data_IF_878578728486
#
_entry.id   IF_878578728486
#
_cell.length_a   1.000
_cell.length_b   1.000
_cell.length_c   1.000
_cell.angle_alpha   90.00
_cell.angle_beta   90.00
_cell.angle_gamma   90.00
#
_symmetry.space_group_name_H-M   'P 1'
#
loop_
_entity.id
_entity.type
_entity.pdbx_description
1 polymer ?
#
# COMPACT_ATOMS: atom_id res chain seq x y z
N UNK A 1 29.09 -60.77 12.52
CA UNK A 1 29.44 -59.38 11.25
C UNK A 1 28.82 -58.17 11.93
N UNK A 2 28.63 -57.53 12.40
CA UNK A 2 28.62 -56.04 13.08
C UNK A 2 28.34 -55.44 11.52
N UNK A 3 27.25 -54.32 11.92
CA UNK A 3 27.49 -52.75 11.13
C UNK A 3 25.92 -52.14 11.43
N UNK A 4 25.50 -52.30 12.43
CA UNK A 4 24.72 -51.00 12.66
C UNK A 4 25.15 -49.39 12.19
N UNK A 5 24.38 -48.68 11.31
CA UNK A 5 24.80 -47.70 10.61
C UNK A 5 23.69 -46.43 12.01
N UNK A 6 24.76 -46.43 12.54
CA UNK A 6 24.23 -44.70 13.71
C UNK A 6 24.51 -43.69 12.69
N UNK A 7 23.75 -43.11 12.77
CA UNK A 7 23.18 -41.43 12.65
C UNK A 7 22.51 -40.85 13.37
N UNK A 8 22.68 -40.32 14.45
CA UNK A 8 22.13 -39.70 15.20
C UNK A 8 21.27 -38.22 14.25
N UNK A 9 20.42 -37.92 14.06
CA UNK A 9 20.09 -36.72 12.64
C UNK A 9 19.91 -36.12 14.20
N UNK A 10 20.79 -34.76 14.71
CA UNK A 10 20.27 -34.19 15.15
C UNK A 10 19.49 -32.92 14.78
N UNK A 11 17.98 -33.07 14.96
CA UNK A 11 17.13 -32.01 15.41
C UNK A 11 17.84 -30.91 15.82
N UNK A 12 18.74 -29.87 14.97
CA UNK A 12 18.58 -28.58 15.65
C UNK A 12 17.34 -27.84 15.53
N UNK A 13 16.85 -27.77 17.33
CA UNK A 13 16.08 -27.10 17.05
C UNK A 13 16.51 -25.43 16.61
N UNK A 14 16.08 -25.27 15.78
CA UNK A 14 15.86 -23.79 14.93
C UNK A 14 15.14 -22.85 16.14
N UNK A 15 15.56 -21.93 16.46
CA UNK A 15 14.68 -21.35 17.11
C UNK A 15 13.66 -20.37 16.06
N UNK A 16 12.81 -21.39 16.20
CA UNK A 16 11.42 -20.30 15.50
C UNK A 16 11.42 -19.33 16.48
N UNK A 17 12.13 -18.16 16.12
CA UNK A 17 11.54 -16.69 16.26
C UNK A 17 9.95 -16.43 15.84
N UNK A 18 8.92 -16.37 17.13
CA UNK A 18 8.15 -16.09 16.19
C UNK A 18 8.32 -14.67 15.40
N UNK A 19 7.37 -15.01 14.49
CA UNK A 19 6.98 -13.39 13.57
C UNK A 19 7.44 -12.10 13.89
N UNK A 20 8.24 -11.62 14.38
CA UNK A 20 8.28 -10.12 15.07
C UNK A 20 7.26 -9.13 14.43
N UNK A 21 6.32 -8.87 14.81
CA UNK A 21 5.64 -7.76 14.12
C UNK A 21 6.94 -6.41 14.29
N UNK A 22 6.52 -6.01 13.02
CA UNK A 22 7.43 -4.92 12.70
C UNK A 22 7.62 -3.50 13.80
N UNK A 23 8.73 -3.36 14.07
CA UNK A 23 7.99 -2.29 15.12
C UNK A 23 7.99 -1.28 14.70
N UNK A 24 7.58 -0.02 15.19
CA UNK A 24 7.07 1.29 14.94
C UNK A 24 8.21 2.22 14.08
N UNK A 25 8.05 2.58 12.67
CA UNK A 25 9.19 3.14 11.56
C UNK A 25 9.59 1.81 11.11
N UNK A 26 9.49 0.61 11.53
CA UNK A 26 10.58 -0.53 10.37
C UNK A 26 10.16 -0.20 9.04
N UNK A 27 10.45 -0.78 7.96
CA UNK A 27 9.89 -0.72 6.73
C UNK A 27 10.31 -2.10 6.13
N UNK A 28 9.38 -2.80 5.56
CA UNK A 28 9.25 -3.95 5.11
C UNK A 28 8.41 -4.14 3.51
N UNK A 29 8.78 -5.13 2.76
CA UNK A 29 8.30 -5.58 1.59
C UNK A 29 7.85 -6.97 1.71
N UNK A 30 6.89 -7.52 1.42
CA UNK A 30 6.35 -8.75 1.40
C UNK A 30 6.81 -9.58 0.05
N UNK A 31 7.42 -8.86 -1.01
CA UNK A 31 7.76 -9.59 -2.43
C UNK A 31 8.31 -8.40 -2.81
N UNK A 32 9.40 -8.88 -4.37
CA UNK A 32 10.47 -8.08 -4.97
C UNK A 32 9.12 -7.20 -5.55
N UNK A 33 8.07 -7.55 -5.55
CA UNK A 33 6.91 -6.14 -6.84
C UNK A 33 5.92 -6.07 -5.85
N UNK A 34 5.91 -5.99 -4.49
CA UNK A 34 4.51 -5.50 -3.77
C UNK A 34 5.28 -4.44 -3.22
N UNK A 35 4.32 -3.67 -2.64
CA UNK A 35 4.88 -1.82 -2.14
C UNK A 35 5.64 -2.23 -0.75
N UNK A 36 6.90 -1.36 -0.64
CA UNK A 36 7.21 -1.07 0.72
C UNK A 36 6.14 -0.38 1.63
N UNK A 37 5.78 -1.40 2.72
CA UNK A 37 5.12 -0.33 3.49
C UNK A 37 5.88 -0.10 5.33
N UNK A 38 5.43 0.87 5.63
CA UNK A 38 5.93 1.41 7.00
C UNK A 38 5.17 1.19 8.09
N UNK A 39 5.60 0.81 9.47
CA UNK A 39 4.99 0.49 10.69
C UNK A 39 4.65 2.12 10.96
N UNK A 40 3.20 1.98 11.15
CA UNK A 40 2.86 3.45 12.02
C UNK A 40 2.06 3.16 13.28
N UNK A 41 2.70 3.33 14.63
CA UNK A 41 2.60 3.63 15.78
C UNK A 41 1.13 3.31 16.18
N UNK A 42 0.41 2.98 17.30
CA UNK A 42 -0.63 2.75 17.87
C UNK A 42 -0.64 4.87 18.59
N UNK A 43 -1.61 5.27 18.50
CA UNK A 43 -1.67 6.63 19.21
C UNK A 43 -2.80 6.91 18.99
N UNK A 44 -2.92 8.81 18.86
CA UNK A 44 -3.83 9.73 18.44
C UNK A 44 -3.42 11.02 18.44
N UNK A 45 -4.11 11.25 17.08
CA UNK A 45 -3.71 12.59 16.54
C UNK A 45 -5.34 13.32 16.38
N UNK A 46 -5.17 14.37 15.91
CA UNK A 46 -5.99 15.41 15.79
C UNK A 46 -6.43 15.86 14.28
N UNK A 47 -7.49 14.94 13.72
CA UNK A 47 -7.99 14.39 12.22
C UNK A 47 -9.06 16.19 11.96
N UNK A 48 -8.40 16.68 10.68
CA UNK A 48 -8.84 17.63 9.86
C UNK A 48 -8.85 19.01 10.40
N UNK A 49 -9.62 19.88 9.52
CA UNK A 49 -9.40 21.15 9.86
C UNK A 49 -9.91 22.47 10.80
N UNK A 50 -8.95 23.20 11.41
CA UNK A 50 -9.04 24.00 12.81
C UNK A 50 -10.24 24.98 12.23
N UNK A 51 -10.86 26.04 12.70
CA UNK A 51 -11.73 27.07 12.45
C UNK A 51 -10.75 28.19 11.98
N UNK A 52 -9.60 28.42 11.81
CA UNK A 52 -8.81 29.09 11.72
C UNK A 52 -8.40 29.44 9.70
N UNK A 53 -8.13 27.22 9.59
CA UNK A 53 -7.45 27.22 8.54
C UNK A 53 -8.02 27.54 7.50
N UNK A 54 -7.78 28.52 6.89
CA UNK A 54 -8.04 29.03 5.78
C UNK A 54 -8.43 28.78 4.53
N UNK A 55 -8.06 27.54 4.05
CA UNK A 55 -8.16 26.47 2.72
C UNK A 55 -9.39 25.37 3.43
N UNK A 56 -9.23 25.38 4.45
CA UNK A 56 -10.58 23.90 4.54
C UNK A 56 -11.45 23.85 3.56
N UNK A 57 -11.94 23.15 3.29
CA UNK A 57 -13.37 22.95 3.01
C UNK A 57 -14.33 22.53 3.93
N UNK A 58 -15.59 22.72 3.57
CA UNK A 58 -17.08 22.19 4.64
C UNK A 58 -16.67 20.94 5.14
N UNK A 59 -16.23 19.83 4.79
CA UNK A 59 -16.21 18.62 5.13
C UNK A 59 -14.64 18.00 5.57
N UNK A 60 -13.98 19.15 5.93
CA UNK A 60 -12.73 18.62 6.47
C UNK A 60 -13.24 19.43 8.12
N UNK A 61 -13.91 19.78 7.95
CA UNK A 61 -14.20 20.68 9.79
C UNK A 61 -15.42 19.45 10.32
N UNK A 62 -15.35 19.64 11.81
CA UNK A 62 -14.27 20.22 12.65
C UNK A 62 -13.14 18.92 13.01
N UNK A 63 -12.27 20.09 12.93
CA UNK A 63 -11.08 19.15 13.80
C UNK A 63 -11.69 18.58 15.19
N UNK A 64 -11.31 17.10 15.17
CA UNK A 64 -11.87 15.95 16.48
C UNK A 64 -10.36 15.02 16.57
N UNK A 65 -10.21 14.42 17.84
CA UNK A 65 -9.54 13.28 18.24
C UNK A 65 -9.36 12.04 17.85
N UNK A 66 -8.67 11.21 16.87
CA UNK A 66 -8.94 10.33 16.73
C UNK A 66 -7.81 8.94 17.55
N UNK A 67 -8.68 7.94 17.52
CA UNK A 67 -7.14 7.34 18.73
C UNK A 67 -7.10 5.87 17.46
N UNK A 68 -6.22 5.49 17.26
CA UNK A 68 -5.48 4.04 16.49
C UNK A 68 -4.86 3.34 17.49
N UNK A 69 -5.79 2.16 17.98
CA UNK A 69 -5.38 1.75 18.99
C UNK A 69 -4.45 0.81 18.95
N UNK A 70 -4.11 0.15 17.35
CA UNK A 70 -2.50 -0.96 17.30
C UNK A 70 -1.52 -0.11 16.27
N UNK A 71 -0.55 -0.58 16.34
CA UNK A 71 0.25 -0.15 14.72
C UNK A 71 0.06 -0.77 14.17
N UNK A 72 -0.26 -0.43 12.71
CA UNK A 72 -0.47 -0.60 11.12
C UNK A 72 0.57 -0.36 10.27
N UNK A 73 0.73 -1.20 9.33
CA UNK A 73 1.22 -0.79 8.20
C UNK A 73 0.76 -0.08 7.44
N UNK A 74 1.65 0.76 6.23
CA UNK A 74 1.21 1.46 5.46
C UNK A 74 1.67 1.83 4.16
N UNK A 75 1.40 2.04 2.98
CA UNK A 75 2.56 2.12 1.97
C UNK A 75 2.99 3.28 2.34
N UNK A 76 4.46 3.35 2.13
CA UNK A 76 4.89 4.46 2.29
C UNK A 76 5.26 5.43 1.53
N UNK A 77 4.43 5.23 -0.03
CA UNK A 77 4.04 5.61 -1.13
C UNK A 77 3.02 5.29 -2.09
N UNK A 78 2.36 5.78 -3.08
CA UNK A 78 1.32 5.68 -3.61
C UNK A 78 1.75 4.25 -4.27
N UNK A 79 0.73 4.26 -4.99
CA UNK A 79 0.92 2.35 -5.55
C UNK A 79 1.42 2.81 -6.84
N UNK A 80 2.36 2.42 -7.43
CA UNK A 80 2.85 2.89 -8.65
C UNK A 80 2.30 2.05 -9.86
N UNK A 81 2.53 1.79 -10.89
CA UNK A 81 2.12 1.83 -12.35
C UNK A 81 2.59 0.31 -12.18
N UNK A 82 3.80 0.34 -12.28
CA UNK A 82 4.57 -1.27 -11.94
C UNK A 82 3.82 -1.92 -11.58
N UNK A 83 3.77 -1.64 -9.69
CA UNK A 83 3.15 -2.40 -8.74
C UNK A 83 1.75 -3.08 -9.33
N UNK A 84 0.86 -2.22 -9.67
CA UNK A 84 0.04 -2.54 -10.16
C UNK A 84 -0.16 -3.23 -11.79
N UNK A 85 0.66 -2.75 -12.96
CA UNK A 85 0.93 -3.97 -13.57
C UNK A 85 0.90 -5.62 -13.09
N UNK A 86 2.27 -5.50 -12.28
CA UNK A 86 2.23 -6.93 -11.83
C UNK A 86 0.79 -7.63 -11.57
N UNK A 87 -0.04 -6.84 -10.49
CA UNK A 87 -1.11 -7.21 -9.99
C UNK A 87 -2.25 -7.27 -10.91
N UNK A 88 -2.22 -6.67 -12.26
CA UNK A 88 -3.20 -6.96 -13.11
C UNK A 88 -2.71 -8.39 -13.95
N UNK A 89 -1.34 -8.51 -14.35
CA UNK A 89 -0.81 -9.45 -14.84
C UNK A 89 -1.20 -11.16 -13.98
N UNK A 90 -0.90 -11.11 -12.87
CA UNK A 90 -0.57 -11.97 -12.22
C UNK A 90 -3.00 -12.74 -11.90
N UNK A 91 -3.20 -11.53 -12.43
CA UNK A 91 -4.83 -11.91 -11.62
C UNK A 91 -5.69 -12.20 -12.64
N UNK A 92 -5.39 -10.87 -14.57
CA UNK A 92 -6.12 -10.87 -15.44
C UNK A 92 -7.76 -10.10 -15.15
N UNK A 93 -6.73 -8.62 -14.20
CA UNK A 93 -7.72 -7.89 -13.19
C UNK A 93 -8.62 -7.17 -14.35
N UNK A 94 -9.68 -6.78 -14.58
CA UNK A 94 -10.72 -6.09 -15.43
C UNK A 94 -10.31 -4.83 -15.33
N UNK A 95 -9.74 -4.00 -16.49
CA UNK A 95 -10.17 -2.31 -15.98
C UNK A 95 -10.26 -1.47 -16.99
N UNK A 96 -12.55 -2.15 -17.16
CA UNK A 96 -13.12 -1.37 -17.67
C UNK A 96 -13.86 0.08 -17.12
N UNK A 97 -14.17 1.01 -17.15
CA UNK A 97 -14.56 2.14 -17.09
C UNK A 97 -13.98 3.18 -17.00
N UNK A 98 -12.79 3.25 -17.92
CA UNK A 98 -12.50 4.49 -18.60
C UNK A 98 -11.38 5.82 -17.20
N UNK A 99 -11.64 6.70 -17.31
CA UNK A 99 -10.48 7.52 -16.62
C UNK A 99 -11.56 8.65 -16.31
N UNK A 100 -11.53 9.29 -15.10
CA UNK A 100 -12.67 10.36 -14.29
C UNK A 100 -10.97 11.61 -14.76
N UNK A 101 -10.93 12.47 -15.66
CA UNK A 101 -10.22 13.45 -15.78
C UNK A 101 -10.91 14.53 -15.66
N UNK A 102 -10.13 15.36 -15.10
CA UNK A 102 -10.58 17.11 -15.00
C UNK A 102 -10.58 17.85 -15.81
N UNK A 103 -10.64 18.09 -16.99
CA UNK A 103 -10.73 18.91 -17.78
C UNK A 103 -11.54 20.54 -17.86
N UNK A 104 -11.96 20.42 -16.63
CA UNK A 104 -12.89 21.93 -16.49
C UNK A 104 -12.86 21.91 -14.75
N UNK A 105 -14.24 22.19 -14.24
CA UNK A 105 -14.77 22.10 -12.73
C UNK A 105 -15.13 20.78 -11.94
N UNK A 106 -15.44 20.26 -13.13
CA UNK A 106 -16.15 19.35 -12.24
C UNK A 106 -14.94 17.38 -13.16
N UNK A 107 -14.46 16.47 -12.61
CA UNK A 107 -14.42 15.54 -13.11
C UNK A 107 -15.20 14.86 -14.78
N UNK A 108 -14.53 14.97 -15.18
CA UNK A 108 -15.26 13.80 -16.44
C UNK A 108 -15.02 12.67 -16.57
N UNK A 109 -15.57 11.44 -17.10
CA UNK A 109 -15.25 10.30 -17.49
C UNK A 109 -14.49 10.09 -19.35
N UNK A 110 -14.01 9.95 -19.05
CA UNK A 110 -13.04 9.76 -20.30
C UNK A 110 -12.77 8.00 -20.90
N UNK A 111 -13.88 7.43 -21.17
CA UNK A 111 -13.57 6.08 -21.78
C UNK A 111 -12.50 5.37 -22.07
N UNK A 112 -12.02 6.17 -23.49
CA UNK A 112 -10.50 5.62 -24.14
C UNK A 112 -9.68 6.07 -23.26
N UNK A 113 -9.65 6.02 -22.26
CA UNK A 113 -8.25 6.64 -21.02
C UNK A 113 -8.10 5.37 -19.88
N UNK A 114 -7.09 4.64 -19.50
CA UNK A 114 -6.82 3.83 -18.57
C UNK A 114 -5.62 3.79 -17.47
N UNK A 115 -5.20 3.10 -16.56
CA UNK A 115 -4.35 3.12 -16.05
C UNK A 115 -2.92 2.82 -16.95
N UNK A 116 -2.97 2.66 -18.06
CA UNK A 116 -1.95 1.98 -19.12
C UNK A 116 -1.95 3.13 -19.77
N UNK A 117 -2.91 3.90 -20.33
CA UNK A 117 -2.92 5.00 -20.82
C UNK A 117 -3.51 6.16 -20.38
N UNK A 118 -2.96 7.19 -19.19
CA UNK A 118 -3.82 7.81 -18.78
C UNK A 118 -3.96 9.48 -19.47
N UNK A 119 -3.47 9.42 -20.60
CA UNK A 119 -3.60 10.54 -21.67
C UNK A 119 -2.36 11.38 -21.20
N UNK A 120 -1.16 10.90 -20.40
CA UNK A 120 -0.24 11.62 -20.24
C UNK A 120 1.45 10.64 -19.94
N UNK A 121 2.44 11.29 -20.27
CA UNK A 121 3.78 10.60 -20.23
C UNK A 121 3.82 9.95 -18.89
N UNK A 122 3.96 8.59 -18.41
CA UNK A 122 3.93 7.80 -17.29
C UNK A 122 4.73 6.62 -16.90
N UNK A 123 5.73 7.02 -16.47
CA UNK A 123 6.75 5.68 -16.54
C UNK A 123 6.18 4.91 -15.20
N UNK A 124 6.87 3.44 -14.91
CA UNK A 124 6.24 2.80 -14.06
C UNK A 124 6.59 2.83 -12.70
N UNK A 125 7.74 3.92 -11.95
CA UNK A 125 7.91 4.19 -10.91
C UNK A 125 6.85 5.37 -10.60
N UNK A 126 6.00 6.02 -11.33
CA UNK A 126 4.97 6.70 -11.20
C UNK A 126 3.50 6.00 -10.30
N UNK A 127 3.02 7.05 -9.89
CA UNK A 127 1.98 6.32 -8.95
C UNK A 127 0.93 6.15 -10.38
N UNK A 128 0.02 4.40 -9.83
CA UNK A 128 -1.09 3.98 -10.47
C UNK A 128 -2.14 5.18 -10.43
N UNK A 129 -2.93 5.64 -11.70
CA UNK A 129 -4.24 6.28 -11.92
C UNK A 129 -4.75 5.68 -12.43
N UNK A 130 -6.12 6.16 -12.79
CA UNK A 130 -7.37 5.82 -13.51
C UNK A 130 -7.78 4.15 -12.78
N UNK A 131 -7.76 4.33 -11.66
CA UNK A 131 -8.21 2.77 -10.36
C UNK A 131 -8.85 3.14 -9.60
N UNK A 132 -10.18 2.16 -9.99
CA UNK A 132 -11.49 2.11 -8.42
C UNK A 132 -11.96 0.84 -8.75
#
# INVERSE_FOLDING_TARGET
MFLFCSSPASVLAGNLASPEFPHPGAEFQDCDFCPVLTVVPAGSFMMGAGLQDQQKQKDEAPRHSVIIENNYAIGKFELTKGEYAKFVDDTQHSFKGGCYFRTGLEPELEIDLSWRDPGYNQGDNHPAVCVS
#
